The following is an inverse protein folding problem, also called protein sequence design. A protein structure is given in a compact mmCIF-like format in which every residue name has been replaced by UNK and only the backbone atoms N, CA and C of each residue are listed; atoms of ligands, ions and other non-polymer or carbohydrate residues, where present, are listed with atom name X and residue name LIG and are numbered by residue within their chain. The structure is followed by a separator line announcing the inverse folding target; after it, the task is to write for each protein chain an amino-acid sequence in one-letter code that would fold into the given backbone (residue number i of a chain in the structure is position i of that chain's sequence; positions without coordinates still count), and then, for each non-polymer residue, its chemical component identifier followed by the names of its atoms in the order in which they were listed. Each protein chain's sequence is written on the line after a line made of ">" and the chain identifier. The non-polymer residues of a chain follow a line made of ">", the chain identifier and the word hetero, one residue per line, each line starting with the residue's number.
data_IF_041197698775
#
_entry.id   IF_041197698775
#
_cell.length_a   1.000
_cell.length_b   1.000
_cell.length_c   1.000
_cell.angle_alpha   90.00
_cell.angle_beta   90.00
_cell.angle_gamma   90.00
#
_symmetry.space_group_name_H-M   'P 1'
#
loop_
_entity.id
_entity.type
_entity.pdbx_description
1 polymer ?
#
# COMPACT_ATOMS: atom_id res chain seq x y z
N UNK A 1 -12.08 -11.20 3.53
CA UNK A 1 -12.71 -11.55 4.76
C UNK A 1 -11.67 -11.10 6.18
N UNK A 2 -10.55 -12.46 6.06
CA UNK A 2 -9.92 -12.40 7.25
C UNK A 2 -8.82 -11.38 7.49
N UNK A 3 -8.48 -10.58 6.20
CA UNK A 3 -7.77 -8.96 7.05
C UNK A 3 -8.37 -7.68 7.26
N UNK A 4 -9.98 -7.86 6.71
CA UNK A 4 -10.52 -6.98 7.20
C UNK A 4 -10.69 -7.35 8.89
N UNK A 5 -11.53 -8.22 9.04
CA UNK A 5 -11.30 -8.94 10.46
C UNK A 5 -10.28 -9.00 11.37
N UNK A 6 -9.12 -8.91 10.99
CA UNK A 6 -7.59 -9.03 11.54
C UNK A 6 -7.29 -7.31 11.62
N UNK A 7 -7.91 -6.42 11.12
CA UNK A 7 -7.61 -4.78 11.16
C UNK A 7 -8.47 -4.50 11.98
N UNK A 8 -10.21 -4.72 12.18
CA UNK A 8 -10.76 -4.33 12.83
C UNK A 8 -11.02 -5.02 14.52
N UNK A 9 -10.12 -6.09 14.68
CA UNK A 9 -9.77 -6.67 16.12
C UNK A 9 -8.72 -6.11 16.74
N UNK A 10 -7.42 -5.59 15.75
CA UNK A 10 -6.53 -4.40 15.89
C UNK A 10 -6.87 -3.26 16.43
N UNK A 11 -7.92 -2.81 15.60
CA UNK A 11 -8.60 -1.28 16.05
C UNK A 11 -9.19 -1.40 16.86
N UNK A 12 -10.18 -2.85 17.61
CA UNK A 12 -10.96 -2.84 19.41
C UNK A 12 -9.96 -2.91 20.20
N UNK A 13 -8.48 -3.62 19.72
CA UNK A 13 -7.77 -3.66 20.71
C UNK A 13 -7.10 -2.74 21.06
N UNK A 14 -6.78 -1.90 20.37
CA UNK A 14 -6.10 -0.39 20.12
C UNK A 14 -6.25 0.11 20.83
N UNK A 15 -8.18 0.77 20.23
CA UNK A 15 -9.38 1.20 20.78
C UNK A 15 -9.24 0.96 22.65
N UNK A 16 -9.23 0.14 22.90
CA UNK A 16 -9.30 -0.22 24.28
C UNK A 16 -8.36 0.54 24.97
N UNK A 17 -6.74 -0.37 24.47
CA UNK A 17 -5.38 0.59 25.23
C UNK A 17 -5.39 1.94 25.04
N UNK A 18 -5.99 2.63 24.30
CA UNK A 18 -6.39 4.47 23.78
C UNK A 18 -6.96 4.78 25.19
N UNK A 19 -8.11 4.06 25.39
CA UNK A 19 -9.06 4.08 26.38
C UNK A 19 -8.98 4.00 27.26
N UNK A 20 -7.79 3.04 27.80
CA UNK A 20 -7.31 2.83 29.23
C UNK A 20 -6.27 3.56 29.92
N UNK A 21 -5.55 4.29 28.74
CA UNK A 21 -4.77 5.07 28.75
C UNK A 21 -5.42 6.66 29.11
N UNK A 22 -6.86 6.71 28.31
CA UNK A 22 -6.89 7.68 28.55
C UNK A 22 -8.16 8.04 29.85
N UNK A 23 -8.63 6.97 30.19
CA UNK A 23 -9.49 7.03 31.65
C UNK A 23 -8.12 6.80 33.00
N UNK A 24 -6.90 6.25 32.75
CA UNK A 24 -6.27 6.26 33.59
C UNK A 24 -5.10 7.46 33.80
N UNK A 25 -5.26 8.16 32.86
CA UNK A 25 -4.31 9.68 32.97
C UNK A 25 -4.99 10.71 33.88
N UNK A 26 -4.41 11.45 34.55
CA UNK A 26 -4.81 12.06 35.30
C UNK A 26 -4.95 13.81 34.50
N UNK A 27 -6.04 14.71 34.62
CA UNK A 27 -5.34 15.86 33.72
C UNK A 27 -4.19 16.78 33.80
N UNK A 28 -3.68 16.56 34.81
CA UNK A 28 -2.30 17.22 35.42
C UNK A 28 -1.01 16.35 33.80
N UNK A 29 -1.76 14.90 34.01
CA UNK A 29 -0.44 14.14 33.30
C UNK A 29 -0.86 14.54 31.75
N UNK A 30 -1.93 14.25 31.40
CA UNK A 30 -2.24 14.85 30.18
C UNK A 30 -1.92 16.30 29.73
N UNK A 31 -2.20 17.35 30.44
CA UNK A 31 -1.07 18.85 30.14
C UNK A 31 0.03 18.75 30.08
N UNK A 32 0.86 17.34 30.71
CA UNK A 32 2.43 17.88 30.93
C UNK A 32 3.29 18.21 29.37
N UNK A 33 3.64 18.89 29.61
CA UNK A 33 4.30 19.64 28.40
C UNK A 33 5.59 19.22 28.15
N UNK A 34 5.82 18.19 26.99
CA UNK A 34 7.11 17.92 25.97
C UNK A 34 7.61 18.51 25.74
N UNK A 35 9.08 19.00 26.17
CA UNK A 35 10.05 19.65 24.84
C UNK A 35 10.98 19.06 24.40
N UNK A 36 11.06 18.85 23.48
CA UNK A 36 12.60 18.54 22.63
C UNK A 36 13.26 19.62 22.47
N UNK A 37 14.25 18.70 22.93
CA UNK A 37 15.74 20.16 23.36
C UNK A 37 16.71 19.47 22.01
N UNK A 38 16.92 19.86 21.11
CA UNK A 38 17.68 19.72 20.28
C UNK A 38 19.30 19.90 20.13
N UNK A 39 20.02 19.75 20.92
CA UNK A 39 21.43 21.00 21.51
C UNK A 39 22.36 20.19 20.60
N UNK A 40 22.87 20.89 19.22
CA UNK A 40 24.52 20.23 18.96
C UNK A 40 25.29 21.71 19.15
N UNK A 41 26.33 21.62 20.54
CA UNK A 41 27.43 22.35 20.71
C UNK A 41 27.91 23.30 19.25
N UNK A 42 27.96 24.61 20.02
CA UNK A 42 28.46 25.66 18.79
C UNK A 42 28.20 25.91 17.65
N UNK A 43 26.88 25.16 17.21
CA UNK A 43 26.07 24.94 16.04
C UNK A 43 24.91 25.50 16.17
N UNK A 44 23.81 24.93 16.71
CA UNK A 44 22.64 25.28 17.35
C UNK A 44 21.92 24.72 18.26
N UNK A 45 21.06 25.57 18.57
CA UNK A 45 19.99 25.29 20.05
C UNK A 45 18.67 25.48 19.54
N UNK A 46 17.87 24.43 19.54
CA UNK A 46 16.57 24.61 18.93
C UNK A 46 15.44 23.81 20.05
N UNK A 47 14.45 24.97 20.58
CA UNK A 47 14.08 24.18 21.63
C UNK A 47 12.49 24.79 21.29
N UNK A 48 11.38 22.65 20.95
CA UNK A 48 10.52 23.04 20.78
C UNK A 48 9.57 23.52 21.39
N UNK A 49 8.17 23.74 20.67
CA UNK A 49 7.38 24.14 21.37
C UNK A 49 6.57 23.13 22.34
N UNK A 50 6.00 23.32 23.70
CA UNK A 50 5.35 22.54 24.61
C UNK A 50 4.33 21.58 24.09
N UNK A 51 4.38 20.52 23.34
CA UNK A 51 3.67 19.51 23.28
C UNK A 51 3.16 18.92 24.46
N UNK A 52 1.52 19.14 24.72
CA UNK A 52 0.77 18.30 25.63
C UNK A 52 1.06 16.32 25.34
N UNK A 53 1.49 16.29 26.24
CA UNK A 53 2.00 14.59 26.12
C UNK A 53 0.46 13.99 25.48
N UNK A 54 -0.43 14.29 25.94
CA UNK A 54 -2.29 13.62 24.93
C UNK A 54 -1.96 13.45 23.96
N UNK A 55 -1.75 15.02 23.29
CA UNK A 55 -1.84 14.92 21.83
C UNK A 55 -0.93 14.11 21.17
N UNK A 56 0.07 13.93 22.35
CA UNK A 56 1.20 13.46 21.03
C UNK A 56 1.30 12.13 20.91
N UNK A 57 0.24 11.62 22.12
CA UNK A 57 0.18 9.85 22.38
C UNK A 57 -1.32 9.39 21.52
N UNK A 58 -2.28 11.08 20.83
CA UNK A 58 -3.20 10.72 20.06
C UNK A 58 -2.70 10.93 18.64
N UNK A 59 -1.71 11.59 18.16
CA UNK A 59 -1.11 12.01 16.94
C UNK A 59 -0.02 10.57 16.66
N UNK A 60 0.65 9.91 17.71
CA UNK A 60 1.84 8.97 17.12
C UNK A 60 0.97 7.65 17.23
N UNK A 61 -0.13 7.69 17.50
CA UNK A 61 -1.19 6.59 17.70
C UNK A 61 -1.99 6.53 16.51
N UNK A 62 -2.42 7.62 15.83
CA UNK A 62 -3.32 7.91 14.86
C UNK A 62 -2.01 7.49 13.45
N UNK A 63 -1.05 7.93 13.25
CA UNK A 63 -0.01 7.96 12.52
C UNK A 63 0.21 6.65 12.35
N UNK A 64 -0.10 5.66 13.50
CA UNK A 64 0.32 3.95 13.45
C UNK A 64 -0.55 3.93 13.04
N UNK A 65 -1.96 3.73 12.76
CA UNK A 65 -3.23 3.12 12.30
C UNK A 65 -3.15 3.51 10.88
N UNK A 66 -2.62 4.48 10.73
CA UNK A 66 -2.18 5.07 9.12
C UNK A 66 -1.10 3.96 8.56
N UNK A 67 -0.40 3.65 9.24
CA UNK A 67 1.48 3.50 8.69
C UNK A 67 0.88 1.80 8.39
N UNK A 68 -0.13 1.07 9.39
CA UNK A 68 -0.29 -0.49 9.86
C UNK A 68 -1.47 -0.88 7.70
N UNK A 69 -2.40 0.39 8.24
CA UNK A 69 -3.37 -0.21 6.94
C UNK A 69 -2.45 0.37 5.23
N UNK A 70 -1.39 1.30 5.55
CA UNK A 70 -0.37 1.43 4.17
C UNK A 70 0.41 0.60 3.88
N UNK A 71 1.06 -0.13 4.99
CA UNK A 71 1.92 -1.37 4.85
C UNK A 71 0.96 -3.01 4.73
N UNK A 72 -0.05 -2.88 4.80
CA UNK A 72 -1.11 -3.86 4.93
C UNK A 72 -1.10 -3.98 2.46
N UNK A 73 -1.62 -2.34 2.99
CA UNK A 73 -2.57 -2.23 1.55
C UNK A 73 -1.11 -2.41 0.34
N UNK A 74 0.22 -1.88 0.47
CA UNK A 74 1.50 -2.26 -0.17
C UNK A 74 1.63 -3.28 -0.92
N UNK A 75 1.35 -4.90 -0.07
CA UNK A 75 1.00 -5.87 -0.77
C UNK A 75 0.11 -6.01 -2.11
N UNK A 76 -0.69 -5.26 -1.64
CA UNK A 76 -2.14 -5.73 -2.57
C UNK A 76 -1.76 -5.05 -3.96
N UNK A 77 -1.22 -3.86 -3.69
CA UNK A 77 -0.67 -2.56 -4.77
C UNK A 77 0.39 -3.27 -6.21
N UNK A 78 1.44 -3.47 -5.27
CA UNK A 78 2.32 -4.51 -5.87
C UNK A 78 2.05 -5.77 -6.79
N UNK A 79 1.00 -6.43 -6.22
CA UNK A 79 0.06 -7.36 -6.56
C UNK A 79 -0.39 -7.37 -8.16
N UNK A 80 -1.38 -6.28 -7.46
CA UNK A 80 -2.39 -4.99 -8.85
C UNK A 80 -1.62 -5.45 -9.84
N UNK A 81 -0.30 -4.36 -9.85
CA UNK A 81 0.40 -4.03 -11.09
C UNK A 81 1.37 -5.01 -11.53
N UNK A 82 2.11 -6.25 -11.15
CA UNK A 82 2.11 -7.12 -11.28
C UNK A 82 1.28 -8.18 -11.91
N UNK A 83 -0.26 -8.28 -11.83
CA UNK A 83 -0.94 -9.11 -12.64
C UNK A 83 -1.25 -7.75 -13.91
N UNK A 84 -1.38 -6.57 -13.77
CA UNK A 84 -1.58 -5.85 -14.90
C UNK A 84 -0.48 -6.09 -16.27
N UNK A 85 0.52 -5.99 -15.44
CA UNK A 85 2.03 -6.46 -16.30
C UNK A 85 2.11 -7.54 -17.34
N UNK A 86 1.64 -8.55 -16.52
CA UNK A 86 1.62 -9.94 -16.95
C UNK A 86 0.00 -10.12 -18.01
N UNK A 87 -0.85 -9.44 -17.39
CA UNK A 87 -1.84 -9.58 -18.57
C UNK A 87 -1.72 -8.29 -19.61
N UNK A 88 -1.37 -7.27 -19.73
CA UNK A 88 -0.40 -7.10 -21.22
C UNK A 88 0.31 -7.85 -22.04
N UNK A 89 1.11 -8.30 -21.44
CA UNK A 89 2.62 -10.09 -22.43
C UNK A 89 1.12 -10.72 -22.99
N UNK A 90 0.16 -10.96 -22.30
CA UNK A 90 -0.43 -12.24 -22.75
C UNK A 90 -0.88 -11.77 -24.03
N UNK A 91 -2.17 -10.40 -23.42
CA UNK A 91 -2.55 -9.99 -24.94
C UNK A 91 -1.85 -9.52 -25.96
N UNK A 92 -0.59 -9.30 -26.07
CA UNK A 92 0.39 -9.11 -26.96
C UNK A 92 1.42 -10.81 -27.53
N UNK A 93 1.15 -11.24 -26.58
CA UNK A 93 1.66 -12.90 -27.08
C UNK A 93 0.37 -13.09 -28.15
N UNK A 94 -1.22 -13.18 -27.63
CA UNK A 94 -1.82 -13.79 -28.29
C UNK A 94 -2.47 -13.09 -29.72
N UNK A 95 -1.54 -11.58 -29.65
CA UNK A 95 -1.75 -11.28 -31.19
C UNK A 95 -0.78 -11.42 -32.00
N UNK A 96 0.49 -11.73 -31.54
CA UNK A 96 1.46 -12.92 -31.78
C UNK A 96 0.81 -13.99 -32.19
N UNK A 97 0.50 -14.74 -31.81
CA UNK A 97 0.21 -16.01 -31.84
C UNK A 97 -1.20 -16.05 -33.52
N UNK A 98 -1.79 -14.85 -33.28
CA UNK A 98 -2.65 -14.75 -34.19
C UNK A 98 -2.24 -14.65 -35.21
N UNK A 99 -1.51 -13.26 -35.37
CA UNK A 99 -0.61 -12.86 -37.04
C UNK A 99 0.30 -14.08 -37.40
N UNK A 100 0.90 -15.32 -36.84
CA UNK A 100 1.66 -16.06 -37.28
C UNK A 100 0.58 -17.26 -37.66
N UNK A 101 -1.02 -17.36 -37.01
CA UNK A 101 -1.85 -18.22 -37.48
C UNK A 101 -2.50 -17.67 -38.95
N UNK A 102 -2.75 -16.39 -39.70
CA UNK A 102 -3.29 -15.83 -40.33
C UNK A 102 -2.32 -16.13 -41.16
N UNK A 103 -0.99 -16.00 -41.24
CA UNK A 103 0.44 -15.90 -42.44
C UNK A 103 0.38 -17.58 -42.65
N UNK A 104 0.10 -18.76 -41.68
CA UNK A 104 0.36 -19.64 -41.99
C UNK A 104 -0.62 -19.99 -42.98
N UNK A 105 -2.01 -19.50 -42.48
CA UNK A 105 -3.59 -20.02 -43.50
C UNK A 105 -2.66 -19.29 -44.86
N UNK A 106 -2.62 -17.93 -44.52
CA UNK A 106 -2.33 -17.52 -46.52
C UNK A 106 -1.46 -18.52 -47.19
N UNK A 107 -0.54 -18.72 -46.26
CA UNK A 107 0.73 -19.60 -46.62
C UNK A 107 0.46 -20.86 -47.50
N UNK A 108 -0.78 -21.87 -46.85
CA UNK A 108 -0.92 -22.76 -47.44
C UNK A 108 -2.57 -22.70 -48.67
N UNK A 109 -2.94 -21.21 -48.49
CA UNK A 109 -3.94 -20.89 -49.70
C UNK A 109 -2.64 -20.54 -50.95
N UNK A 110 -1.43 -19.98 -50.72
CA UNK A 110 -1.15 -19.76 -51.78
C UNK A 110 -0.11 -21.01 -52.60
N UNK A 111 0.52 -21.43 -51.85
CA UNK A 111 0.64 -23.25 -52.07
C UNK A 111 -0.54 -24.25 -53.04
N UNK A 112 -1.41 -23.51 -52.68
CA UNK A 112 -2.40 -24.62 -53.89
C UNK A 112 -2.01 -24.16 -55.09
N UNK A 113 -1.71 -25.24 -55.55
CA UNK A 113 -1.30 -25.37 -57.70
C UNK A 113 -2.41 -25.15 -58.27
N UNK A 114 -3.02 -23.65 -58.73
CA UNK A 114 -3.86 -23.75 -59.97
C UNK A 114 -4.37 -25.24 -60.44
N UNK A 115 -5.06 -25.84 -60.02
CA UNK A 115 -5.76 -27.08 -61.11
C UNK A 115 -5.91 -26.35 -62.62
N UNK A 116 -5.59 -26.85 -63.60
CA UNK A 116 -5.91 -26.59 -64.65
C UNK A 116 -7.36 -27.14 -65.20
N UNK A 117 -8.27 -25.85 -65.34
CA UNK A 117 -9.28 -25.67 -65.71
C UNK A 117 -9.22 -26.77 -67.27
N UNK A 118 -10.24 -27.79 -67.39
CA UNK A 118 -10.15 -28.46 -68.44
C UNK A 118 -10.65 -27.75 -70.08
#
# INVERSE_FOLDING_TARGET
>A
MRRLIFAVIMALISFAILNFVYCNLDDATFGYGIIFKFRIPYLLNVETIRVPLGFSLLASFSIGMVAIAVFEALPSFFKTLELRSKNKRIRQLEKELNLVRQMTKEKDEKDLPAQPLS
#
